data_IF_581173740433
#
_entry.id   IF_581173740433
#
_cell.length_a   1.000
_cell.length_b   1.000
_cell.length_c   1.000
_cell.angle_alpha   90.00
_cell.angle_beta   90.00
_cell.angle_gamma   90.00
#
_symmetry.space_group_name_H-M   'P 1'
#
loop_
_entity.id
_entity.type
_entity.pdbx_description
1 polymer ?
#
# COMPACT_ATOMS: atom_id res chain seq x y z
N UNK A 1 -32.81 -26.42 -22.18
CA UNK A 1 -32.16 -27.86 -21.52
C UNK A 1 -30.90 -27.20 -20.66
N UNK A 2 -29.52 -27.43 -21.22
CA UNK A 2 -28.37 -26.97 -20.40
C UNK A 2 -28.20 -25.30 -20.41
N UNK A 3 -28.68 -24.46 -21.49
CA UNK A 3 -28.85 -22.82 -21.43
C UNK A 3 -29.63 -22.29 -19.58
N UNK A 4 -30.27 -23.12 -19.24
CA UNK A 4 -31.44 -22.94 -18.20
C UNK A 4 -31.04 -23.67 -16.99
N UNK A 5 -30.71 -25.01 -16.81
CA UNK A 5 -29.99 -25.42 -15.70
C UNK A 5 -28.68 -24.17 -15.70
N UNK A 6 -27.85 -23.89 -16.76
CA UNK A 6 -26.77 -22.61 -16.18
C UNK A 6 -27.48 -21.27 -15.78
N UNK A 7 -28.44 -21.33 -16.05
CA UNK A 7 -29.23 -19.87 -15.71
C UNK A 7 -29.65 -20.30 -13.70
N UNK A 8 -30.21 -21.38 -13.88
CA UNK A 8 -30.43 -21.90 -12.75
C UNK A 8 -29.49 -21.94 -11.58
N UNK A 9 -28.52 -22.40 -12.08
CA UNK A 9 -27.43 -23.02 -11.11
C UNK A 9 -27.24 -20.89 -10.79
N UNK A 10 -26.54 -20.03 -12.11
CA UNK A 10 -26.41 -18.88 -12.08
C UNK A 10 -27.24 -18.21 -10.97
N UNK A 11 -27.84 -18.65 -10.76
CA UNK A 11 -29.70 -17.50 -9.90
C UNK A 11 -29.17 -18.41 -8.40
N UNK A 12 -28.96 -19.35 -8.36
CA UNK A 12 -28.45 -19.91 -6.73
C UNK A 12 -27.56 -19.50 -6.28
N UNK A 13 -26.78 -19.59 -6.92
CA UNK A 13 -25.25 -18.90 -6.23
C UNK A 13 -25.00 -17.77 -6.11
N UNK A 14 -26.08 -16.47 -6.99
CA UNK A 14 -26.50 -15.53 -6.27
C UNK A 14 -27.16 -15.27 -5.35
N UNK A 15 -27.85 -15.89 -5.29
CA UNK A 15 -28.89 -16.09 -3.72
C UNK A 15 -28.48 -16.44 -2.48
N UNK A 16 -27.43 -17.68 -2.86
CA UNK A 16 -26.09 -18.01 -1.66
C UNK A 16 -24.97 -16.50 -1.63
N UNK A 17 -24.71 -16.14 -2.59
CA UNK A 17 -24.10 -14.77 -2.22
C UNK A 17 -24.60 -13.82 -1.53
N UNK A 18 -25.86 -13.71 -2.11
CA UNK A 18 -26.34 -12.78 -1.15
C UNK A 18 -26.88 -12.89 0.16
N UNK A 19 -27.44 -14.19 0.58
CA UNK A 19 -27.79 -14.78 1.86
C UNK A 19 -26.66 -14.84 2.82
N UNK A 20 -25.01 -15.54 2.49
CA UNK A 20 -24.28 -15.21 3.01
C UNK A 20 -22.93 -14.65 2.94
N UNK A 21 -22.63 -13.39 2.33
CA UNK A 21 -21.59 -12.72 2.28
C UNK A 21 -22.34 -11.03 2.39
N UNK A 22 -21.89 -10.57 3.72
CA UNK A 22 -22.42 -9.32 4.06
C UNK A 22 -21.33 -8.60 2.75
N UNK A 23 -22.65 -7.92 1.83
CA UNK A 23 -22.50 -6.76 0.59
C UNK A 23 -21.62 -5.58 1.44
N UNK A 24 -21.69 -4.99 2.60
CA UNK A 24 -21.14 -3.86 2.78
C UNK A 24 -20.65 -4.29 3.92
N UNK A 25 -19.08 -3.83 4.27
CA UNK A 25 -18.58 -4.26 6.20
C UNK A 25 -19.23 -2.83 6.52
N UNK A 26 -19.89 -2.57 7.70
CA UNK A 26 -20.32 -1.87 8.16
C UNK A 26 -20.04 -1.86 9.97
N UNK A 27 -18.85 -2.51 10.02
CA UNK A 27 -18.35 -2.64 11.39
C UNK A 27 -16.79 -3.02 10.64
N UNK A 28 -15.75 -2.67 11.79
CA UNK A 28 -14.43 -2.57 11.80
C UNK A 28 -14.27 -4.44 11.40
N UNK A 29 -14.86 -5.07 12.30
CA UNK A 29 -14.90 -7.07 12.07
C UNK A 29 -15.09 -7.20 11.16
N UNK A 30 -16.06 -7.08 10.37
CA UNK A 30 -16.88 -7.66 9.18
C UNK A 30 -15.73 -6.86 8.33
N UNK A 31 -15.16 -5.74 8.33
CA UNK A 31 -14.06 -5.48 6.85
C UNK A 31 -13.43 -6.15 7.14
N UNK A 32 -12.38 -6.49 8.67
CA UNK A 32 -11.06 -6.97 8.95
C UNK A 32 -11.41 -9.02 8.70
N UNK A 33 -13.15 -9.69 8.70
CA UNK A 33 -13.15 -10.68 8.19
C UNK A 33 -13.27 -10.64 6.67
N UNK A 34 -13.78 -9.64 6.33
CA UNK A 34 -14.26 -9.69 4.63
C UNK A 34 -12.78 -10.07 3.74
N UNK A 35 -11.77 -8.72 3.98
CA UNK A 35 -10.07 -8.89 3.96
C UNK A 35 -9.49 -10.06 3.88
N UNK A 36 -9.67 -10.92 4.74
CA UNK A 36 -9.27 -12.39 5.40
C UNK A 36 -9.93 -13.17 4.63
N UNK A 37 -10.55 -12.87 4.05
CA UNK A 37 -11.18 -13.97 3.32
C UNK A 37 -11.47 -13.94 2.35
N UNK A 38 -11.20 -13.02 1.43
CA UNK A 38 -11.23 -12.44 0.02
C UNK A 38 -10.30 -11.35 -0.46
N UNK A 39 -9.01 -10.47 0.27
CA UNK A 39 -8.61 -9.59 -0.25
C UNK A 39 -9.15 -8.29 -0.23
N UNK A 40 -8.64 -7.17 -0.02
CA UNK A 40 -9.27 -6.05 -0.55
C UNK A 40 -9.40 -5.84 -2.12
N UNK A 41 -10.20 -5.32 -3.25
CA UNK A 41 -10.16 -4.82 -4.29
C UNK A 41 -8.95 -4.55 -5.12
N UNK A 42 -8.50 -4.93 -6.14
CA UNK A 42 -7.74 -4.42 -7.09
C UNK A 42 -7.25 -3.22 -7.01
N UNK A 43 -8.24 -2.01 -6.90
CA UNK A 43 -8.47 -0.76 -6.89
C UNK A 43 -7.57 -0.03 -5.74
N UNK A 44 -8.29 -0.65 -4.45
CA UNK A 44 -8.53 -0.74 -3.24
C UNK A 44 -6.60 -0.84 -3.27
N UNK A 45 -6.24 -2.61 -3.79
CA UNK A 45 -4.86 -2.70 -3.39
C UNK A 45 -3.76 -1.55 -4.32
N UNK A 46 -4.23 -1.49 -5.39
CA UNK A 46 -3.60 -0.24 -5.81
C UNK A 46 -3.40 0.78 -5.57
N UNK A 47 -4.24 1.66 -4.50
CA UNK A 47 -3.78 2.69 -3.65
C UNK A 47 -3.30 2.82 -2.65
N UNK A 48 -3.32 1.13 -1.84
CA UNK A 48 -2.72 1.28 -0.79
C UNK A 48 -1.17 0.81 -0.93
N UNK A 49 -1.48 -0.16 -1.99
CA UNK A 49 0.29 -0.27 -2.69
C UNK A 49 1.32 1.28 -2.97
N UNK A 50 0.16 2.27 -3.19
CA UNK A 50 1.19 3.64 -3.15
C UNK A 50 1.28 4.33 -2.30
N UNK A 51 0.71 4.13 -1.07
CA UNK A 51 0.74 4.80 0.15
C UNK A 51 2.02 4.05 0.25
N UNK A 52 1.92 2.61 0.17
CA UNK A 52 3.35 1.70 1.06
C UNK A 52 4.49 2.24 -0.02
N UNK A 53 4.27 2.47 -1.06
CA UNK A 53 5.83 3.24 -1.82
C UNK A 53 6.47 4.22 -1.17
N UNK A 54 4.99 5.22 -0.82
CA UNK A 54 5.45 6.42 -0.24
C UNK A 54 6.05 6.35 1.17
N UNK A 55 5.65 5.51 1.98
CA UNK A 55 6.10 4.85 2.95
C UNK A 55 7.61 4.60 2.88
N UNK A 56 7.79 3.63 2.40
CA UNK A 56 9.05 3.24 1.89
C UNK A 56 10.23 4.48 1.41
N UNK A 57 9.68 5.26 0.34
CA UNK A 57 10.72 6.02 -0.22
C UNK A 57 10.58 7.51 0.89
N UNK A 58 9.54 7.50 1.98
CA UNK A 58 10.01 8.71 3.57
C UNK A 58 11.04 8.25 4.50
N UNK A 59 11.19 6.70 4.17
CA UNK A 59 11.98 6.07 5.13
C UNK A 59 13.29 6.04 4.41
N UNK A 60 13.19 5.70 3.01
CA UNK A 60 14.86 5.35 2.63
C UNK A 60 15.38 6.93 2.73
N UNK A 61 14.49 7.94 2.40
CA UNK A 61 15.05 9.20 2.63
C UNK A 61 15.50 10.39 3.65
N UNK A 62 14.45 10.10 4.42
CA UNK A 62 14.17 10.48 5.75
C UNK A 62 13.23 11.91 6.06
N UNK A 63 12.82 11.84 4.41
CA UNK A 63 11.86 12.97 3.98
C UNK A 63 10.34 12.18 3.97
N UNK A 64 9.72 13.00 4.76
CA UNK A 64 7.85 12.38 4.61
C UNK A 64 7.27 13.82 3.42
N UNK A 65 6.56 13.20 2.44
CA UNK A 65 5.62 13.97 1.44
C UNK A 65 4.45 13.67 2.29
N UNK A 66 3.32 15.14 2.89
CA UNK A 66 2.07 14.26 3.20
C UNK A 66 0.84 15.39 2.32
N UNK A 67 -0.01 14.59 2.13
CA UNK A 67 -1.46 15.84 1.77
C UNK A 67 -2.08 16.27 3.27
N UNK A 68 -1.89 17.47 4.02
CA UNK A 68 -2.23 17.46 5.35
C UNK A 68 -3.21 18.25 5.24
N UNK A 69 -4.74 18.30 5.57
CA UNK A 69 -5.74 19.13 5.86
C UNK A 69 -5.26 20.17 7.15
N UNK A 70 -5.11 21.61 6.95
CA UNK A 70 -5.44 22.50 7.41
C UNK A 70 -6.75 23.43 8.50
N UNK A 71 -8.11 22.50 8.31
CA UNK A 71 -8.69 22.72 8.88
C UNK A 71 -9.13 21.43 9.31
N UNK A 72 -9.75 21.48 10.91
CA UNK A 72 -9.89 20.37 11.86
C UNK A 72 -11.19 19.38 10.61
N UNK A 73 -10.36 17.87 10.67
CA UNK A 73 -11.39 17.05 10.16
C UNK A 73 -13.44 16.91 10.29
N UNK A 74 -13.86 16.70 9.77
CA UNK A 74 -15.37 16.45 9.85
C UNK A 74 -15.59 15.56 9.95
N UNK A 75 -14.85 13.92 9.84
CA UNK A 75 -15.32 12.72 9.93
C UNK A 75 -14.83 12.40 11.39
N UNK A 76 -15.48 11.37 12.04
CA UNK A 76 -15.12 11.20 13.44
C UNK A 76 -14.43 9.66 13.36
N UNK A 77 -13.06 10.19 13.99
CA UNK A 77 -11.29 8.57 13.86
C UNK A 77 -11.14 9.33 12.34
N UNK A 78 -11.26 10.44 11.99
CA UNK A 78 -10.21 10.68 10.58
C UNK A 78 -8.73 10.85 11.35
N UNK A 79 -7.81 10.89 10.48
CA UNK A 79 -6.22 10.92 10.78
C UNK A 79 -6.08 12.84 10.81
N UNK A 80 -5.97 13.20 11.97
CA UNK A 80 -5.36 14.55 12.57
C UNK A 80 -4.02 14.60 12.23
N UNK A 81 -2.91 13.98 11.31
CA UNK A 81 -1.43 14.56 11.04
C UNK A 81 -2.00 14.46 9.55
N UNK A 82 -2.79 13.68 8.70
CA UNK A 82 -2.59 13.79 7.19
C UNK A 82 -3.92 12.77 6.55
N UNK A 83 -4.02 13.23 5.29
CA UNK A 83 -5.30 12.53 4.90
C UNK A 83 -4.59 11.59 3.58
N UNK A 84 -3.15 11.72 3.25
CA UNK A 84 -2.44 10.51 2.28
C UNK A 84 -1.01 10.61 2.51
N UNK A 85 -0.47 9.44 2.18
CA UNK A 85 1.05 9.54 1.73
C UNK A 85 1.70 10.06 0.52
N UNK A 86 2.39 10.92 0.27
CA UNK A 86 2.61 11.17 -1.35
C UNK A 86 4.40 10.58 -1.73
N UNK A 87 4.50 10.19 -2.46
CA UNK A 87 5.39 9.33 -3.19
C UNK A 87 5.66 9.20 -4.39
N UNK A 88 6.34 9.34 -5.30
CA UNK A 88 6.91 9.41 -6.59
C UNK A 88 6.11 9.05 -7.75
N UNK A 89 5.13 7.92 -7.50
CA UNK A 89 3.87 7.83 -8.49
C UNK A 89 2.59 8.18 -8.17
N UNK A 90 2.43 9.31 -7.29
CA UNK A 90 1.52 10.37 -7.04
C UNK A 90 1.75 11.82 -7.78
N UNK A 91 0.35 12.04 -8.60
CA UNK A 91 0.13 12.89 -9.78
C UNK A 91 0.15 14.03 -9.42
N UNK A 92 0.75 15.34 -9.43
CA UNK A 92 0.61 16.48 -9.36
C UNK A 92 -0.77 17.14 -10.06
N UNK A 93 -1.09 18.42 -9.62
CA UNK A 93 -2.47 19.29 -10.22
C UNK A 93 -1.90 19.63 -11.72
N UNK A 94 -0.72 19.58 -12.70
CA UNK A 94 0.07 19.51 -13.57
C UNK A 94 -0.58 18.49 -14.51
N UNK A 95 -0.84 17.38 -14.17
CA UNK A 95 -0.96 16.04 -14.48
C UNK A 95 0.40 14.77 -14.34
N UNK A 96 1.63 15.43 -14.01
CA UNK A 96 2.92 15.26 -14.11
C UNK A 96 2.89 14.28 -12.90
N UNK A 97 3.62 13.13 -12.41
CA UNK A 97 3.73 12.53 -11.49
C UNK A 97 4.89 13.64 -10.74
N UNK A 98 5.33 13.00 -9.89
CA UNK A 98 6.18 13.55 -8.40
C UNK A 98 7.80 13.02 -8.88
N UNK A 99 7.69 12.29 -9.66
CA UNK A 99 8.94 12.17 -10.28
C UNK A 99 9.78 12.96 -11.47
N UNK A 100 8.45 13.60 -12.06
CA UNK A 100 8.54 14.86 -13.12
C UNK A 100 8.82 15.93 -12.54
N UNK A 101 8.90 16.31 -10.65
CA UNK A 101 9.37 17.58 -10.21
C UNK A 101 10.75 17.51 -10.04
N UNK A 102 11.37 18.62 -9.93
CA UNK A 102 12.94 18.54 -9.00
C UNK A 102 12.05 18.14 -7.75
N UNK A 103 12.83 16.64 -7.48
CA UNK A 103 13.16 16.70 -6.34
C UNK A 103 14.45 16.48 -6.41
N UNK A 104 15.06 16.53 -5.02
CA UNK A 104 16.89 16.08 -4.73
C UNK A 104 17.50 15.16 -5.47
N UNK A 105 17.85 14.86 -6.64
CA UNK A 105 18.61 13.69 -7.09
C UNK A 105 20.30 14.33 -6.88
N UNK A 106 20.43 15.17 -5.92
CA UNK A 106 21.78 15.76 -5.61
C UNK A 106 22.53 16.72 -4.50
N UNK A 107 22.09 15.61 -3.37
CA UNK A 107 23.23 15.38 -2.81
C UNK A 107 24.29 14.46 -3.13
N UNK A 108 25.42 15.16 -4.18
CA UNK A 108 26.54 13.59 -4.53
C UNK A 108 27.07 13.20 -3.07
N UNK A 109 27.24 12.23 -3.33
CA UNK A 109 28.31 11.56 -2.49
C UNK A 109 30.05 12.46 -2.74
N UNK A 110 29.96 13.67 -2.76
CA UNK A 110 30.81 14.36 -3.47
C UNK A 110 32.36 13.96 -2.03
N UNK A 111 31.71 13.76 -1.18
CA UNK A 111 32.84 13.61 0.10
C UNK A 111 33.39 12.30 -0.22
N UNK A 112 32.80 11.49 -0.70
CA UNK A 112 33.63 9.73 -1.20
C UNK A 112 34.32 9.84 -1.95
N UNK A 113 34.19 10.71 -3.33
CA UNK A 113 35.28 11.15 -4.34
C UNK A 113 36.43 12.24 -3.83
N UNK A 114 36.02 12.95 -3.05
CA UNK A 114 37.06 13.83 -2.34
C UNK A 114 38.17 13.43 -1.39
N UNK A 115 37.48 12.30 -0.42
CA UNK A 115 38.35 11.91 0.55
C UNK A 115 39.11 10.34 0.35
N UNK A 116 38.95 10.24 -0.86
CA UNK A 116 39.92 8.90 -1.45
C UNK A 116 41.73 9.45 -1.57
N UNK A 117 41.61 10.80 -1.40
CA UNK A 117 43.61 11.08 -1.71
C UNK A 117 44.60 11.93 -0.51
N UNK A 118 43.96 11.79 0.51
CA UNK A 118 44.60 12.65 1.98
C UNK A 118 44.43 11.88 3.40
N UNK A 119 45.41 10.83 3.15
CA UNK A 119 46.09 10.07 4.25
C UNK A 119 44.82 9.12 5.56
N UNK A 120 45.53 8.16 6.05
CA UNK A 120 46.56 7.58 6.55
C UNK A 120 47.15 8.51 7.19
N UNK A 121 46.71 8.47 8.59
CA UNK A 121 47.33 7.61 9.20
C UNK A 121 46.85 8.37 11.05
N UNK A 122 46.67 7.58 12.22
CA UNK A 122 46.37 7.96 13.57
C UNK A 122 45.34 6.51 13.85
N UNK A 123 45.89 5.99 14.65
CA UNK A 123 44.98 4.86 15.83
C UNK A 123 44.79 6.05 17.09
N UNK A 124 43.88 5.43 17.67
CA UNK A 124 43.04 5.63 18.73
C UNK A 124 41.91 5.15 19.48
N UNK A 125 42.40 4.21 20.63
CA UNK A 125 41.53 3.49 21.11
C UNK A 125 40.43 4.56 22.15
N UNK A 126 39.13 3.96 22.33
CA UNK A 126 38.45 4.34 23.59
C UNK A 126 37.41 3.87 23.55
N UNK A 127 37.03 3.51 24.77
CA UNK A 127 35.84 2.60 25.34
C UNK A 127 34.64 3.40 26.29
N UNK A 128 33.69 2.73 25.92
CA UNK A 128 32.20 2.50 26.77
C UNK A 128 31.40 3.88 26.97
N UNK A 129 30.01 3.76 26.94
CA UNK A 129 29.43 5.26 27.35
C UNK A 129 27.92 4.23 26.69
N UNK A 130 27.13 3.30 27.82
CA UNK A 130 26.11 3.16 27.78
C UNK A 130 25.16 4.35 27.92
N UNK A 131 23.82 5.01 27.49
CA UNK A 131 23.10 5.82 27.58
C UNK A 131 21.65 5.67 25.96
N UNK A 132 20.74 4.77 26.91
CA UNK A 132 19.32 4.22 25.88
C UNK A 132 19.25 5.35 24.92
N UNK A 133 19.34 4.57 24.21
CA UNK A 133 19.26 5.22 22.21
C UNK A 133 17.43 4.99 22.17
N UNK A 134 16.54 6.07 22.21
CA UNK A 134 15.47 5.53 21.00
C UNK A 134 15.62 4.94 19.75
N UNK A 135 14.92 3.96 19.40
CA UNK A 135 14.92 3.24 18.44
C UNK A 135 15.30 4.35 16.97
N UNK A 136 16.56 4.93 16.36
CA UNK A 136 16.86 5.52 15.09
C UNK A 136 16.89 4.24 14.12
N UNK A 137 15.88 4.44 13.05
CA UNK A 137 15.38 3.41 12.21
C UNK A 137 16.55 3.59 11.03
N UNK A 138 17.11 2.10 10.42
CA UNK A 138 18.82 2.76 10.53
C UNK A 138 19.10 2.94 8.90
N UNK A 139 18.14 4.45 8.86
CA UNK A 139 19.05 4.70 7.44
C UNK A 139 20.33 5.76 8.34
N UNK A 140 21.39 5.42 7.42
CA UNK A 140 22.93 6.04 8.06
C UNK A 140 23.01 7.35 7.91
N UNK A 141 21.61 7.91 7.16
CA UNK A 141 21.92 9.37 6.63
C UNK A 141 21.09 10.67 7.55
N UNK A 142 21.94 11.55 7.59
CA UNK A 142 21.81 12.99 8.42
C UNK A 142 20.03 13.39 8.26
N UNK A 143 19.79 13.74 9.35
CA UNK A 143 17.79 14.19 8.65
C UNK A 143 17.80 14.87 7.72
N UNK A 144 17.45 15.15 6.40
CA UNK A 144 17.02 16.35 5.99
C UNK A 144 16.81 17.47 6.36
N UNK A 145 17.97 18.77 5.80
CA UNK A 145 18.20 19.82 6.25
C UNK A 145 17.02 20.66 5.18
N UNK A 146 16.54 21.74 6.59
CA UNK A 146 15.57 22.59 5.51
C UNK A 146 15.86 23.02 4.17
N UNK A 147 17.16 23.24 3.81
CA UNK A 147 17.79 23.25 2.27
C UNK A 147 17.16 22.26 1.45
N UNK A 148 17.17 20.95 2.18
CA UNK A 148 16.73 20.02 1.01
C UNK A 148 15.31 19.75 0.61
N UNK A 149 14.54 19.99 1.93
CA UNK A 149 13.37 20.24 1.83
C UNK A 149 13.03 21.47 1.34
N UNK A 150 13.83 22.48 1.20
CA UNK A 150 13.00 23.23 0.05
C UNK A 150 13.27 22.98 -1.48
N UNK A 151 14.11 21.99 -1.88
CA UNK A 151 14.51 21.29 -2.95
C UNK A 151 13.55 20.78 -3.08
N UNK A 152 12.88 19.84 -2.39
CA UNK A 152 11.96 18.76 -2.59
C UNK A 152 10.43 19.41 -3.19
N UNK A 153 10.34 20.64 -3.03
CA UNK A 153 8.89 21.20 -3.19
C UNK A 153 9.27 22.10 -4.92
N UNK A 154 10.32 21.78 -5.76
CA UNK A 154 10.44 22.15 -6.87
C UNK A 154 9.32 22.30 -8.50
N UNK A 155 9.86 22.71 -8.93
CA UNK A 155 8.64 22.86 -10.65
C UNK A 155 8.72 22.14 -11.13
N UNK A 156 7.64 21.59 -12.12
CA UNK A 156 7.65 20.54 -13.16
C UNK A 156 8.92 20.83 -14.44
N UNK A 157 9.65 19.55 -14.44
CA UNK A 157 10.71 19.65 -15.35
C UNK A 157 10.39 18.91 -16.79
N UNK A 158 9.14 18.77 -16.68
CA UNK A 158 8.60 17.93 -18.46
C UNK A 158 8.59 19.52 -19.07
N UNK A 159 9.18 19.44 -20.52
CA UNK A 159 9.47 20.08 -21.49
C UNK A 159 7.74 20.84 -21.76
N UNK A 160 7.65 22.19 -21.62
CA UNK A 160 7.14 22.80 -21.71
C UNK A 160 6.03 23.13 -20.64
N UNK A 161 6.09 22.02 -19.94
CA UNK A 161 5.10 22.48 -18.28
C UNK A 161 5.61 23.42 -17.50
N UNK A 162 4.12 25.04 -17.45
CA UNK A 162 4.61 26.11 -16.34
C UNK A 162 4.33 25.67 -15.07
N UNK A 163 4.29 24.34 -14.43
CA UNK A 163 4.01 24.36 -12.92
C UNK A 163 5.31 24.52 -12.46
N UNK A 164 5.37 25.49 -10.96
CA UNK A 164 6.33 26.50 -10.41
C UNK A 164 6.38 25.25 -9.28
N UNK A 165 5.73 24.51 -8.93
CA UNK A 165 5.52 24.08 -7.21
C UNK A 165 4.74 22.40 -7.32
N UNK A 166 5.64 21.10 -6.71
CA UNK A 166 4.43 20.20 -6.89
C UNK A 166 2.94 20.36 -5.86
N UNK A 167 1.92 19.65 -6.43
CA UNK A 167 0.98 19.87 -5.73
C UNK A 167 -0.28 19.32 -5.73
N UNK A 168 -0.44 18.15 -4.69
CA UNK A 168 -1.47 16.97 -4.97
C UNK A 168 -2.37 17.19 -5.45
N UNK A 169 -3.16 16.68 -6.24
CA UNK A 169 -4.61 15.95 -6.39
C UNK A 169 -5.12 14.80 -6.33
N UNK A 170 -5.98 14.23 -5.75
CA UNK A 170 -6.25 12.43 -6.07
C UNK A 170 -6.60 12.50 -6.78
N UNK A 171 -5.46 11.02 -7.26
CA UNK A 171 -5.03 10.22 -8.76
C UNK A 171 -6.36 9.10 -9.02
N UNK A 172 -7.59 8.67 -8.41
CA UNK A 172 -8.25 7.80 -8.63
C UNK A 172 -9.39 8.55 -8.11
N UNK A 173 -10.90 7.88 -8.80
CA UNK A 173 -11.80 8.45 -7.83
C UNK A 173 -12.21 7.35 -6.54
N UNK A 174 -11.58 7.02 -6.41
CA UNK A 174 -11.95 5.96 -4.72
C UNK A 174 -11.40 6.69 -3.78
N UNK A 175 -10.00 7.91 -3.76
CA UNK A 175 -9.50 8.60 -3.56
C UNK A 175 -10.54 9.86 -2.69
N UNK A 176 -11.66 10.01 -3.38
CA UNK A 176 -12.39 10.95 -3.09
C UNK A 176 -13.84 10.18 -2.84
N UNK A 177 -14.17 9.04 -2.56
CA UNK A 177 -15.74 8.71 -2.20
C UNK A 177 -15.89 8.45 -3.82
N UNK A 178 -16.05 8.59 -4.91
CA UNK A 178 -16.40 8.16 -6.13
C UNK A 178 -15.72 7.37 -6.99
N UNK A 179 -15.54 6.26 -6.07
CA UNK A 179 -14.89 4.40 -6.29
C UNK A 179 -15.67 3.56 -7.22
N UNK A 180 -17.35 4.48 -7.77
CA UNK A 180 -18.46 3.70 -7.95
C UNK A 180 -17.94 4.08 -9.65
N UNK A 181 -17.65 5.41 -9.78
CA UNK A 181 -17.67 5.72 -11.44
C UNK A 181 -16.40 4.27 -12.19
N UNK A 182 -15.78 3.39 -11.41
CA UNK A 182 -14.98 2.38 -11.90
C UNK A 182 -15.56 1.66 -12.98
N UNK A 183 -17.38 1.31 -11.84
CA UNK A 183 -17.91 0.18 -12.49
C UNK A 183 -18.68 0.36 -13.93
N UNK A 184 -18.76 1.43 -13.88
CA UNK A 184 -19.36 2.05 -15.46
C UNK A 184 -19.08 1.21 -16.63
N UNK A 185 -19.67 1.08 -17.77
CA UNK A 185 -19.21 0.51 -18.86
C UNK A 185 -18.41 1.00 -20.03
N UNK A 186 -18.31 2.35 -19.68
CA UNK A 186 -17.45 3.35 -20.73
C UNK A 186 -16.66 3.69 -19.79
N UNK A 187 -15.93 3.23 -18.82
CA UNK A 187 -14.93 3.61 -17.75
C UNK A 187 -13.52 3.90 -18.87
N UNK A 188 -12.36 4.51 -18.04
CA UNK A 188 -11.46 5.12 -18.93
C UNK A 188 -10.58 5.50 -17.85
N UNK A 189 -9.74 5.09 -17.10
CA UNK A 189 -8.99 5.29 -16.20
C UNK A 189 -8.04 6.44 -16.43
N UNK A 190 -7.47 6.53 -17.92
CA UNK A 190 -6.77 7.69 -18.31
C UNK A 190 -7.43 8.47 -18.55
N UNK A 191 -9.17 9.07 -19.17
CA UNK A 191 -9.77 10.40 -19.19
C UNK A 191 -9.78 10.66 -17.97
N UNK A 192 -9.80 9.88 -17.16
CA UNK A 192 -10.15 10.37 -15.78
C UNK A 192 -9.15 11.72 -15.25
N UNK A 193 -10.21 12.78 -14.57
CA UNK A 193 -9.39 13.99 -13.48
C UNK A 193 -10.06 14.24 -12.66
N UNK A 194 -9.92 14.89 -11.16
CA UNK A 194 -10.34 15.30 -10.57
C UNK A 194 -11.35 16.62 -10.93
N UNK A 195 -12.26 16.73 -10.41
CA UNK A 195 -13.23 17.72 -10.78
C UNK A 195 -13.30 18.91 -9.88
N UNK A 196 -13.36 20.11 -10.83
CA UNK A 196 -13.60 21.38 -10.32
C UNK A 196 -14.56 21.70 -10.52
N UNK A 197 -15.70 22.48 -9.91
CA UNK A 197 -17.12 23.60 -9.51
C UNK A 197 -17.90 23.48 -11.02
N UNK A 198 -16.86 23.72 -11.78
CA UNK A 198 -17.02 24.34 -13.22
C UNK A 198 -17.33 23.33 -14.30
N UNK A 199 -17.25 22.23 -13.48
CA UNK A 199 -17.67 20.06 -14.03
C UNK A 199 -16.11 19.82 -14.94
N UNK A 200 -15.49 21.02 -15.38
CA UNK A 200 -13.93 20.47 -16.25
C UNK A 200 -12.82 19.87 -14.67
N UNK A 201 -11.89 18.71 -15.65
CA UNK A 201 -11.09 18.44 -15.13
C UNK A 201 -9.63 19.10 -14.50
N UNK A 202 -9.37 18.64 -13.69
CA UNK A 202 -8.05 20.02 -13.25
C UNK A 202 -6.82 20.02 -14.27
N UNK A 203 -6.45 18.52 -15.43
CA UNK A 203 -5.70 18.51 -15.61
C UNK A 203 -5.92 20.01 -17.21
N UNK A 204 -7.00 20.82 -17.40
CA UNK A 204 -7.39 21.75 -17.81
C UNK A 204 -7.39 23.32 -17.30
N UNK A 205 -6.96 23.13 -15.80
CA UNK A 205 -6.88 24.05 -15.43
C UNK A 205 -5.18 24.76 -15.41
N UNK A 206 -4.76 25.95 -15.67
CA UNK A 206 -3.42 25.97 -15.38
C UNK A 206 -2.64 26.03 -14.39
N UNK A 207 -1.43 25.23 -14.16
CA UNK A 207 -1.22 24.40 -13.16
C UNK A 207 -0.19 25.45 -12.10
N UNK A 208 -0.38 27.12 -12.54
CA UNK A 208 0.56 27.73 -12.34
C UNK A 208 -0.80 28.75 -11.27
N UNK A 209 -1.41 29.15 -12.14
CA UNK A 209 -2.33 30.20 -11.90
C UNK A 209 -4.02 29.60 -11.24
N UNK A 210 -4.13 28.02 -11.42
CA UNK A 210 -5.14 27.50 -10.89
C UNK A 210 -6.61 28.10 -11.92
N UNK A 211 -6.28 28.73 -12.87
CA UNK A 211 -7.59 29.03 -13.94
C UNK A 211 -7.68 27.97 -14.88
N UNK A 212 -9.22 28.31 -14.85
CA UNK A 212 -9.85 27.28 -16.26
C UNK A 212 -9.74 27.62 -17.57
N UNK A 213 -8.84 26.93 -18.17
CA UNK A 213 -8.40 27.72 -19.47
C UNK A 213 -9.81 27.28 -20.56
N UNK A 214 -10.77 26.51 -20.64
CA UNK A 214 -12.08 26.12 -21.36
C UNK A 214 -13.41 27.17 -20.59
N UNK A 215 -13.71 27.84 -19.17
CA UNK A 215 -14.66 28.39 -19.48
C UNK A 215 -14.61 30.13 -19.08
N UNK A 216 -13.40 30.18 -18.56
CA UNK A 216 -13.05 31.83 -18.59
C UNK A 216 -13.48 32.20 -16.92
N UNK A 217 -14.73 31.87 -16.59
CA UNK A 217 -14.77 32.15 -14.85
C UNK A 217 -14.66 31.72 -13.74
N UNK A 218 -13.46 30.82 -13.88
CA UNK A 218 -12.67 30.00 -12.90
C UNK A 218 -11.22 31.13 -12.81
N UNK A 219 -11.23 31.83 -11.39
CA UNK A 219 -10.64 32.60 -10.94
C UNK A 219 -9.11 31.64 -10.12
N UNK A 220 -9.93 30.43 -9.41
CA UNK A 220 -9.04 29.45 -9.49
C UNK A 220 -9.24 27.34 -9.79
N UNK A 221 -8.83 26.75 -8.81
CA UNK A 221 -9.68 25.23 -9.00
C UNK A 221 -10.17 25.55 -7.41
N UNK A 222 -11.64 25.13 -7.57
CA UNK A 222 -12.50 24.66 -6.47
C UNK A 222 -13.11 23.07 -6.74
N UNK A 223 -12.50 22.20 -5.79
CA UNK A 223 -12.63 20.95 -6.05
C UNK A 223 -14.42 20.53 -5.66
N UNK A 224 -15.21 20.27 -6.81
CA UNK A 224 -16.75 19.04 -6.97
C UNK A 224 -16.60 17.87 -6.23
N UNK A 225 -15.73 17.98 -5.40
CA UNK A 225 -15.80 16.28 -3.94
C UNK A 225 -15.05 16.83 -2.81
N UNK A 226 -14.84 16.03 -1.85
CA UNK A 226 -14.50 15.94 -0.54
C UNK A 226 -13.46 14.88 -0.48
N UNK A 227 -12.39 15.45 0.08
CA UNK A 227 -11.32 14.27 0.94
C UNK A 227 -12.68 13.45 1.46
N UNK A 228 -11.71 12.06 1.28
CA UNK A 228 -12.60 10.62 1.68
C UNK A 228 -12.15 10.29 3.35
N UNK A 229 -10.52 10.81 3.71
CA UNK A 229 -10.73 11.19 4.96
C UNK A 229 -10.84 11.63 6.47
N UNK A 230 -11.28 13.39 5.37
CA UNK A 230 -11.61 14.13 6.36
C UNK A 230 -13.12 14.86 5.55
N UNK A 231 -13.59 14.81 4.69
CA UNK A 231 -14.72 15.12 4.60
C UNK A 231 -13.94 17.05 4.20
N UNK A 232 -13.32 16.93 3.71
CA UNK A 232 -13.27 18.72 3.19
C UNK A 232 -12.56 18.88 2.07
N UNK A 233 -13.03 19.51 1.56
CA UNK A 233 -12.59 20.47 0.34
C UNK A 233 -11.42 20.13 -0.88
N UNK A 234 -10.08 20.33 -1.31
CA UNK A 234 -9.40 20.06 -1.67
C UNK A 234 -8.89 21.48 -1.41
N UNK A 235 -8.98 22.06 -1.59
CA UNK A 235 -8.44 23.31 -1.46
C UNK A 235 -8.33 23.63 0.17
N UNK A 236 -9.06 23.55 1.20
CA UNK A 236 -8.45 23.30 2.75
C UNK A 236 -7.41 22.01 2.88
N UNK A 237 -6.38 21.59 2.09
CA UNK A 237 -5.27 20.91 1.93
C UNK A 237 -3.80 21.00 1.25
N UNK A 238 -2.85 21.36 1.87
CA UNK A 238 -1.37 21.52 1.15
C UNK A 238 -0.55 20.13 1.38
N UNK A 239 0.11 20.40 0.42
CA UNK A 239 1.36 19.26 0.46
C UNK A 239 2.38 19.75 0.96
N UNK A 240 2.45 18.94 2.00
CA UNK A 240 3.24 19.40 3.27
C UNK A 240 5.05 18.31 2.60
N UNK A 241 6.29 19.12 3.33
CA UNK A 241 7.13 18.20 3.34
C UNK A 241 8.05 18.75 4.74
N UNK A 242 8.37 17.28 4.76
CA UNK A 242 8.79 17.00 6.38
C UNK A 242 9.96 16.33 6.74
N UNK A 243 11.16 17.05 7.03
CA UNK A 243 11.87 16.01 7.40
C UNK A 243 11.83 14.88 8.81
N UNK A 244 12.28 13.50 9.00
CA UNK A 244 12.31 12.71 10.07
C UNK A 244 12.35 13.51 11.29
N UNK A 245 13.17 14.48 11.56
CA UNK A 245 13.11 14.85 12.81
C UNK A 245 12.05 16.39 13.26
N UNK A 246 11.74 16.81 12.78
CA UNK A 246 10.50 17.86 12.45
C UNK A 246 9.34 16.90 13.60
N UNK A 247 9.13 15.64 12.81
CA UNK A 247 7.77 14.33 12.63
C UNK A 247 8.13 14.19 13.96
N UNK A 248 9.78 13.86 14.61
CA UNK A 248 9.84 13.50 15.71
C UNK A 248 9.71 14.39 16.75
N UNK A 249 9.92 15.59 16.35
CA UNK A 249 9.80 17.02 17.59
C UNK A 249 8.16 16.68 17.90
N UNK A 250 7.19 16.75 16.77
CA UNK A 250 5.70 16.74 16.68
C UNK A 250 5.07 15.71 17.24
N UNK A 251 5.96 14.73 17.50
CA UNK A 251 5.05 13.81 17.70
C UNK A 251 4.39 12.50 17.02
N UNK A 252 4.71 12.93 15.95
CA UNK A 252 4.18 12.15 14.40
C UNK A 252 4.80 11.02 14.08
N UNK A 253 4.35 10.10 13.84
CA UNK A 253 5.01 8.63 13.35
C UNK A 253 5.88 8.89 12.11
N UNK A 254 7.00 8.29 12.52
CA UNK A 254 7.64 7.72 11.70
C UNK A 254 8.00 6.60 11.12
N UNK A 255 8.99 6.27 9.90
CA UNK A 255 9.23 4.84 9.59
C UNK A 255 8.38 3.40 9.91
N UNK A 256 8.61 2.56 10.92
CA UNK A 256 7.09 1.47 10.91
C UNK A 256 6.35 1.89 11.62
N UNK A 257 5.80 3.11 12.16
CA UNK A 257 5.08 3.97 12.74
C UNK A 257 4.02 4.70 11.18
N UNK A 258 4.63 5.02 10.74
CA UNK A 258 4.59 5.90 9.53
C UNK A 258 3.98 5.11 8.04
N UNK A 259 3.99 3.66 8.31
CA UNK A 259 3.26 2.54 7.16
C UNK A 259 1.88 2.71 7.01
N UNK A 260 1.59 2.34 6.09
CA UNK A 260 0.01 2.24 5.63
C UNK A 260 -0.03 1.13 6.63
N UNK A 261 -1.59 1.06 7.13
CA UNK A 261 -1.82 -0.28 8.47
C UNK A 261 -0.87 -0.60 9.23
N UNK A 262 -0.01 0.68 9.73
CA UNK A 262 1.14 -0.41 11.11
C UNK A 262 0.24 -0.50 12.04
N UNK A 263 -0.86 0.15 12.55
CA UNK A 263 -1.42 -0.56 13.44
C UNK A 263 -2.50 -1.63 13.52
N UNK A 264 -2.34 -2.19 12.54
CA UNK A 264 -3.42 -3.65 12.32
C UNK A 264 -2.54 -4.62 11.34
N UNK A 265 -3.38 -5.83 12.79
CA UNK A 265 -2.59 -7.08 12.34
C UNK A 265 -1.79 -7.28 11.30
N UNK A 266 -0.64 -8.28 10.93
CA UNK A 266 0.32 -8.84 10.31
C UNK A 266 -0.09 -9.46 8.87
N UNK A 267 -1.45 -10.48 9.20
CA UNK A 267 -1.69 -11.18 8.33
C UNK A 267 -2.60 -10.19 7.33
N UNK A 268 -3.44 -9.09 7.51
CA UNK A 268 -4.27 -8.31 6.82
C UNK A 268 -3.26 -7.18 5.97
N UNK A 269 -2.15 -6.71 6.91
CA UNK A 269 -1.27 -6.43 5.98
C UNK A 269 -0.72 -7.04 4.96
N UNK A 270 -0.11 -8.50 5.02
CA UNK A 270 0.13 -8.85 4.48
C UNK A 270 -1.59 -9.60 2.85
N UNK A 271 -2.69 -9.99 3.26
CA UNK A 271 -3.57 -10.16 2.44
C UNK A 271 -3.91 -8.40 1.99
N UNK A 272 -3.32 -7.30 2.54
CA UNK A 272 -3.43 -6.12 1.61
C UNK A 272 -2.14 -5.52 0.64
N UNK A 273 -1.08 -5.78 0.89
CA UNK A 273 0.14 -4.66 1.02
C UNK A 273 1.00 -6.13 -0.24
N UNK A 274 1.34 -5.45 -0.98
CA UNK A 274 2.49 -6.61 -2.55
C UNK A 274 3.66 -6.69 -1.32
N UNK A 275 3.68 -5.93 -0.22
CA UNK A 275 5.44 -6.25 0.26
C UNK A 275 5.07 -5.18 1.70
N UNK A 276 4.26 -5.77 2.58
CA UNK A 276 3.90 -5.84 3.73
C UNK A 276 5.12 -5.27 4.74
N UNK A 277 5.99 -6.02 4.31
CA UNK A 277 7.79 -5.63 4.85
C UNK A 277 8.35 -4.33 4.69
N UNK A 278 7.67 -3.67 3.59
CA UNK A 278 8.61 -2.43 2.75
C UNK A 278 9.99 -3.23 2.57
N UNK A 279 10.24 -4.31 2.20
CA UNK A 279 11.33 -4.82 1.76
C UNK A 279 12.28 -5.81 2.70
N UNK A 280 11.74 -5.90 3.81
CA UNK A 280 12.25 -6.69 5.09
C UNK A 280 12.87 -5.45 6.50
N UNK A 281 11.95 -4.23 6.00
CA UNK A 281 12.11 -3.35 7.33
C UNK A 281 11.21 -3.63 8.55
N UNK A 282 9.72 -3.40 8.29
CA UNK A 282 8.74 -3.97 9.07
C UNK A 282 8.94 -5.86 9.58
N UNK A 283 9.60 -6.00 10.79
CA UNK A 283 9.37 -7.05 10.99
C UNK A 283 8.09 -7.46 11.77
N UNK A 284 7.65 -8.50 10.94
CA UNK A 284 6.47 -8.72 11.63
C UNK A 284 6.15 -9.76 12.87
N UNK A 285 4.66 -9.48 13.16
CA UNK A 285 4.90 -9.36 14.77
C UNK A 285 5.14 -11.07 15.27
N UNK A 286 5.52 -11.31 16.36
CA UNK A 286 5.78 -12.76 16.55
C UNK A 286 4.57 -13.86 16.60
N UNK A 287 3.47 -13.33 16.96
CA UNK A 287 2.02 -13.85 16.69
C UNK A 287 1.82 -14.46 15.61
N UNK A 288 1.97 -13.54 14.34
CA UNK A 288 2.00 -13.54 12.83
C UNK A 288 3.05 -14.67 12.44
N UNK A 289 4.43 -14.58 12.74
CA UNK A 289 5.85 -15.49 12.56
C UNK A 289 5.22 -16.68 13.19
N UNK A 290 4.33 -17.31 14.17
CA UNK A 290 3.95 -18.32 14.86
C UNK A 290 2.34 -19.40 14.32
N UNK A 291 2.25 -18.03 13.99
CA UNK A 291 0.51 -18.40 12.81
C UNK A 291 1.32 -19.32 11.58
N UNK A 292 2.17 -18.69 10.72
CA UNK A 292 2.44 -18.69 9.30
C UNK A 292 3.25 -20.41 9.83
N UNK A 293 4.26 -20.42 10.99
CA UNK A 293 5.21 -21.75 11.26
C UNK A 293 4.24 -22.74 11.55
N UNK A 294 2.83 -22.87 11.96
CA UNK A 294 1.36 -23.77 12.14
C UNK A 294 1.29 -24.18 10.50
N UNK A 295 0.06 -22.76 9.54
CA UNK A 295 0.07 -22.93 8.63
C UNK A 295 0.95 -23.69 7.46
N UNK A 296 2.06 -23.91 7.76
CA UNK A 296 3.54 -24.27 6.88
C UNK A 296 3.61 -25.26 7.43
N UNK A 297 3.67 -25.90 8.32
CA UNK A 297 4.22 -27.63 9.34
C UNK A 297 3.17 -28.74 9.04
N UNK A 298 1.82 -28.66 8.09
CA UNK A 298 1.40 -29.59 7.41
C UNK A 298 1.85 -30.67 6.42
N UNK A 299 3.09 -31.02 7.11
CA UNK A 299 3.82 -32.61 5.84
C UNK A 299 4.93 -33.03 6.83
N UNK A 300 4.78 -33.27 7.68
CA UNK A 300 5.82 -34.14 8.52
C UNK A 300 5.43 -34.89 9.34
N UNK A 301 4.04 -35.96 9.37
CA UNK A 301 3.85 -36.49 10.72
C UNK A 301 4.59 -38.21 9.52
N UNK A 302 5.98 -38.50 10.25
CA UNK A 302 6.23 -39.33 9.37
C UNK A 302 5.76 -40.69 10.03
N UNK A 303 5.83 -41.47 8.83
CA UNK A 303 5.34 -43.17 9.23
C UNK A 303 6.26 -43.93 10.02
N UNK A 304 5.91 -44.14 11.64
CA UNK A 304 6.80 -45.07 12.05
C UNK A 304 6.42 -46.27 13.11
N UNK A 305 6.26 -47.60 12.32
CA UNK A 305 5.48 -48.72 12.60
C UNK A 305 6.19 -49.08 13.97
N UNK A 306 5.19 -50.08 14.60
CA UNK A 306 6.09 -50.82 15.93
C UNK A 306 6.06 -50.28 17.26
N UNK A 307 5.66 -50.50 18.64
CA UNK A 307 4.95 -52.29 18.95
C UNK A 307 4.41 -51.75 19.78
N UNK A 308 3.37 -52.81 20.18
CA UNK A 308 2.57 -52.96 21.33
C UNK A 308 3.55 -54.00 22.54
N UNK A 309 3.18 -53.76 23.72
CA UNK A 309 2.25 -54.87 24.19
C UNK A 309 1.31 -54.43 25.73
N UNK A 310 0.66 -55.99 25.77
CA UNK A 310 -0.54 -55.65 26.41
C UNK A 310 -0.56 -55.54 27.90
N UNK A 311 -1.83 -54.81 28.87
CA UNK A 311 -2.47 -55.75 29.95
C UNK A 311 -3.05 -54.96 30.84
N UNK A 312 -3.99 -54.77 30.87
CA UNK A 312 -4.99 -55.09 32.01
C UNK A 312 -4.72 -54.03 33.69
N UNK A 313 -5.26 -53.02 34.16
CA UNK A 313 -6.40 -53.02 34.94
C UNK A 313 -7.84 -52.02 35.02
N UNK A 314 -8.84 -52.55 35.57
CA UNK A 314 -10.01 -51.88 36.08
C UNK A 314 -10.18 -52.07 36.88
N UNK A 315 -11.12 -51.63 37.93
CA UNK A 315 -11.87 -50.88 37.53
C UNK A 315 -12.59 -49.90 38.40
N UNK A 316 -13.51 -48.58 38.60
CA UNK A 316 -14.30 -47.72 39.29
C UNK A 316 -15.48 -47.19 38.58
N UNK A 317 -16.68 -47.29 38.60
CA UNK A 317 -17.99 -47.14 38.63
C UNK A 317 -18.75 -46.32 39.45
N UNK A 318 -19.68 -45.38 38.77
CA UNK A 318 -20.81 -44.26 38.90
C UNK A 318 -21.81 -44.32 38.09
N UNK A 319 -23.00 -44.36 37.96
CA UNK A 319 -23.62 -44.73 37.21
C UNK A 319 -24.86 -43.21 36.55
N UNK A 320 -25.77 -43.62 35.96
CA UNK A 320 -26.99 -42.89 35.29
C UNK A 320 -26.76 -41.34 34.17
N UNK A 321 -27.36 -41.69 33.50
CA UNK A 321 -28.85 -42.40 33.04
C UNK A 321 -29.31 -42.28 31.85
N UNK A 322 -30.32 -42.78 31.11
CA UNK A 322 -30.65 -43.19 29.61
C UNK A 322 -32.55 -42.95 29.89
N UNK A 323 -32.79 -42.20 28.90
CA UNK A 323 -33.42 -42.94 27.74
C UNK A 323 -33.05 -42.57 26.26
N UNK A 324 -33.13 -42.87 25.14
CA UNK A 324 -33.67 -43.66 24.05
C UNK A 324 -34.59 -42.98 23.49
N UNK A 325 -34.24 -42.87 21.75
CA UNK A 325 -35.08 -43.35 20.89
C UNK A 325 -33.79 -42.86 19.57
N UNK A 326 -33.31 -44.65 18.68
CA UNK A 326 -34.13 -44.62 17.60
C UNK A 326 -35.06 -43.87 16.17
N UNK A 327 -34.02 -43.65 15.37
CA UNK A 327 -33.55 -44.61 14.17
C UNK A 327 -33.78 -43.63 12.73
N UNK A 328 -32.77 -44.31 11.92
CA UNK A 328 -31.83 -45.69 11.69
C UNK A 328 -31.01 -45.11 10.61
N UNK A 329 -29.31 -45.82 10.19
CA UNK A 329 -28.66 -45.80 9.50
C UNK A 329 -29.28 -46.21 7.79
N UNK A 330 -28.67 -45.65 6.64
CA UNK A 330 -28.51 -46.43 5.80
C UNK A 330 -27.43 -45.71 4.99
N UNK A 331 -26.12 -46.48 4.93
CA UNK A 331 -24.63 -45.95 3.70
C UNK A 331 -25.27 -46.32 2.16
N UNK A 332 -24.95 -45.59 0.95
CA UNK A 332 -24.46 -45.73 0.30
C UNK A 332 -23.57 -45.38 -0.66
N UNK A 333 -22.05 -45.99 -0.67
CA UNK A 333 -21.05 -45.50 -1.38
C UNK A 333 -21.15 -44.90 -2.46
N UNK A 334 -20.22 -44.89 -3.22
CA UNK A 334 -19.52 -44.05 -4.83
C UNK A 334 -19.42 -42.60 -4.21
N UNK A 335 -18.19 -41.71 -4.88
CA UNK A 335 -17.60 -42.66 -5.90
C UNK A 335 -16.76 -41.59 -7.31
N UNK A 336 -15.34 -41.37 -7.01
CA UNK A 336 -14.60 -40.11 -7.48
C UNK A 336 -14.76 -39.64 -8.95
N UNK A 337 -14.61 -37.92 -9.05
CA UNK A 337 -14.17 -37.43 -9.51
C UNK A 337 -13.73 -35.89 -9.14
N UNK A 338 -12.90 -35.27 -9.20
CA UNK A 338 -12.29 -33.96 -8.40
C UNK A 338 -11.85 -34.10 -10.48
N UNK A 339 -12.92 -32.98 -10.59
CA UNK A 339 -12.86 -31.82 -12.39
C UNK A 339 -11.96 -30.62 -12.04
N UNK A 340 -10.65 -30.37 -12.15
CA UNK A 340 -9.90 -29.72 -12.01
C UNK A 340 -9.79 -28.46 -12.79
N UNK A 341 -10.94 -27.00 -12.62
CA UNK A 341 -11.31 -26.51 -13.83
C UNK A 341 -9.90 -25.29 -14.23
N UNK A 342 -9.69 -25.46 -15.15
CA UNK A 342 -7.89 -24.63 -15.81
C UNK A 342 -8.31 -23.29 -15.13
N UNK A 343 -7.30 -22.81 -14.90
CA UNK A 343 -6.63 -21.81 -14.39
C UNK A 343 -6.91 -20.70 -15.41
N UNK A 344 -8.17 -19.37 -15.73
CA UNK A 344 -7.86 -18.63 -17.19
C UNK A 344 -6.49 -17.64 -17.06
N UNK A 345 -5.68 -17.53 -17.28
CA UNK A 345 -4.54 -16.60 -17.81
C UNK A 345 -4.97 -15.63 -18.47
N UNK A 346 -5.78 -14.97 -18.10
CA UNK A 346 -6.08 -13.66 -18.52
C UNK A 346 -5.18 -12.22 -18.41
N UNK A 347 -3.83 -12.71 -19.39
CA UNK A 347 -2.75 -11.34 -19.35
C UNK A 347 -3.15 -9.72 -18.82
N UNK A 348 -2.97 -9.30 -18.28
CA UNK A 348 -3.57 -7.83 -18.05
C UNK A 348 -2.79 -6.96 -19.05
N UNK A 349 -3.20 -6.33 -20.20
CA UNK A 349 -2.39 -5.43 -20.57
C UNK A 349 -2.63 -4.41 -19.59
N UNK A 350 -0.86 -3.86 -19.58
CA UNK A 350 -0.17 -2.90 -18.94
C UNK A 350 -0.64 -1.56 -19.47
N UNK A 351 -1.36 -0.93 -18.68
CA UNK A 351 -1.60 0.83 -18.45
C UNK A 351 0.45 1.18 -18.26
N UNK A 352 0.49 1.99 -19.83
CA UNK A 352 1.24 1.55 -19.63
C UNK A 352 2.51 3.12 -18.94
N UNK A 353 1.76 4.15 -17.74
CA UNK A 353 2.02 5.00 -17.46
C UNK A 353 2.31 4.43 -16.01
N UNK A 354 1.93 3.57 -15.45
CA UNK A 354 1.57 2.50 -14.22
C UNK A 354 2.83 1.42 -14.12
N UNK A 355 3.51 0.82 -15.00
CA UNK A 355 4.19 0.07 -14.56
C UNK A 355 5.72 0.29 -14.98
N UNK A 356 5.98 1.51 -15.19
CA UNK A 356 7.41 2.49 -15.09
C UNK A 356 7.63 1.90 -13.74
N UNK A 357 9.18 1.12 -13.87
CA UNK A 357 10.07 1.59 -12.94
C UNK A 357 10.65 2.71 -12.30
N UNK A 358 10.48 3.09 -11.05
CA UNK A 358 11.43 4.22 -10.74
C UNK A 358 12.75 4.18 -10.07
N UNK A 359 13.64 4.76 -10.25
CA UNK A 359 15.04 4.79 -9.40
C UNK A 359 14.79 4.70 -7.63
N UNK A 360 14.78 4.76 -6.81
CA UNK A 360 14.56 5.14 -5.73
C UNK A 360 15.22 5.93 -4.72
N UNK A 361 16.48 6.10 -5.76
CA UNK A 361 17.45 7.22 -5.25
C UNK A 361 17.43 8.98 -5.48
N UNK A 362 16.44 8.60 -6.62
CA UNK A 362 16.84 9.94 -7.65
C UNK A 362 15.45 10.13 -8.24
N UNK A 363 14.15 9.40 -8.40
CA UNK A 363 12.94 9.53 -8.96
C UNK A 363 12.91 8.98 -10.63
N UNK A 364 14.36 9.10 -11.39
CA UNK A 364 14.52 8.39 -12.77
C UNK A 364 13.99 7.27 -13.06
N UNK A 365 12.82 7.80 -14.16
CA UNK A 365 12.30 6.17 -14.43
C UNK A 365 13.59 5.30 -15.53
N UNK A 366 13.62 4.25 -14.81
CA UNK A 366 14.65 3.01 -15.84
C UNK A 366 13.98 2.99 -16.76
N UNK A 367 15.17 3.56 -18.44
CA UNK A 367 14.94 3.43 -19.35
C UNK A 367 14.08 2.17 -20.04
N UNK A 368 14.78 0.71 -19.50
CA UNK A 368 14.62 -0.29 -19.81
C UNK A 368 14.09 -1.29 -18.38
N UNK A 369 13.68 -2.12 -19.18
CA UNK A 369 13.09 -3.26 -17.94
C UNK A 369 14.88 -4.30 -17.38
N UNK A 370 15.52 -4.25 -18.26
CA UNK A 370 16.86 -4.74 -17.97
C UNK A 370 17.98 -4.58 -17.28
N UNK A 371 18.07 -2.94 -17.29
CA UNK A 371 19.19 -2.07 -16.55
C UNK A 371 19.17 -2.28 -15.21
N UNK A 372 20.76 -2.59 -14.87
CA UNK A 372 20.80 -3.27 -13.68
C UNK A 372 21.09 -1.83 -13.01
N UNK A 373 21.04 -0.78 -13.21
CA UNK A 373 21.43 0.56 -12.51
C UNK A 373 20.81 1.67 -12.95
N UNK A 374 20.68 2.90 -12.06
CA UNK A 374 19.79 3.95 -12.87
C UNK A 374 21.12 4.70 -13.49
N UNK A 375 20.27 5.05 -14.93
CA UNK A 375 20.95 5.84 -15.51
C UNK A 375 21.24 7.24 -15.12
N UNK A 376 21.01 8.14 -14.41
CA UNK A 376 21.04 9.45 -13.59
C UNK A 376 21.89 9.62 -12.77
N UNK A 377 21.86 8.40 -11.37
CA UNK A 377 22.27 8.67 -10.58
C UNK A 377 23.36 7.58 -10.33
N UNK A 378 23.34 6.29 -11.10
CA UNK A 378 24.50 4.56 -10.80
C UNK A 378 23.99 3.78 -10.11
N UNK A 379 22.98 4.34 -9.31
CA UNK A 379 22.55 3.50 -8.27
C UNK A 379 21.89 2.24 -8.53
N UNK A 380 22.11 0.89 -7.95
CA UNK A 380 21.71 -0.37 -8.34
C UNK A 380 19.95 -0.34 -8.49
N UNK A 381 19.63 -1.24 -9.14
CA UNK A 381 18.23 -1.12 -9.31
C UNK A 381 18.24 -2.57 -8.41
N UNK A 382 17.03 -2.65 -7.60
CA UNK A 382 16.67 -3.11 -6.70
C UNK A 382 16.12 -4.28 -7.07
N UNK A 383 16.92 -5.93 -6.63
CA UNK A 383 16.40 -7.04 -7.41
C UNK A 383 14.76 -7.27 -7.04
N UNK A 384 14.15 -7.40 -7.60
CA UNK A 384 12.78 -8.39 -7.44
C UNK A 384 13.66 -9.55 -7.18
N UNK A 385 12.30 -10.30 -6.24
CA UNK A 385 13.01 -11.84 -5.70
C UNK A 385 12.27 -12.23 -6.54
N UNK A 386 13.24 -13.72 -6.98
CA UNK A 386 12.74 -14.59 -8.01
C UNK A 386 11.28 -14.95 -8.31
N UNK A 387 10.60 -14.96 -7.16
CA UNK A 387 9.30 -16.05 -6.95
C UNK A 387 8.32 -14.71 -7.53
N UNK A 388 8.49 -13.80 -8.15
CA UNK A 388 7.02 -13.03 -8.45
C UNK A 388 7.63 -12.83 -10.29
N UNK A 389 7.60 -14.04 -11.23
CA UNK A 389 6.92 -13.79 -12.55
C UNK A 389 5.72 -14.79 -12.63
#
# INVERSE_FOLDING_TARGET
>A
MVHDEIRELSTQVKSMIAQHLPRDGTSKEQVMWGVRQFGPSKESRRVLNKENDAARLAWETGVYCVWRCREKPRLSGANGDFCCRIGYRHVCFCGHPLAAHTTPARAANSSAAAQASRGRDGEAVGNDGDKGHAPSCGSSTAPATDAQLAQWKGRCEEVGCSCARYRYVPNTPLEIGEGWLTRRANWKASEWSAKCRCGHGHKVHDPKSMRCKSCGGCSGFTSAFLCVVCDLPWEAHDTVWESEGMRVGDGHPVCEAYAPLAGIDGDVREAVLTDATMGGRIEPSATYLALKQRSSGSCALADTTMTAPTASSAPRSIAGGRPSSTAAAKNREGGSSAGALPAITASPAADPILDAEYCRFCATVYKRPESKFCAQCGQPRPQRPANLR
#
